data_IF_786060562218
#
_entry.id   IF_786060562218
#
_cell.length_a   1.000
_cell.length_b   1.000
_cell.length_c   1.000
_cell.angle_alpha   90.00
_cell.angle_beta   90.00
_cell.angle_gamma   90.00
#
_symmetry.space_group_name_H-M   'P 1'
#
loop_
_entity.id
_entity.type
_entity.pdbx_description
1 polymer ?
#
# COMPACT_ATOMS: atom_id res chain seq x y z
N UNK A 1 -9.88 -69.92 -9.98
CA UNK A 1 -10.63 -68.61 -10.64
C UNK A 1 -9.98 -67.41 -10.10
N UNK A 2 -9.34 -66.74 -10.37
CA UNK A 2 -8.10 -65.34 -9.97
C UNK A 2 -8.60 -64.57 -11.15
N UNK A 3 -8.74 -63.34 -10.94
CA UNK A 3 -9.16 -62.27 -11.98
C UNK A 3 -8.16 -61.37 -11.80
N UNK A 4 -6.74 -61.30 -12.13
CA UNK A 4 -5.67 -60.19 -12.13
C UNK A 4 -6.76 -59.27 -12.70
N UNK A 5 -6.27 -57.46 -12.30
CA UNK A 5 -6.86 -56.52 -12.71
C UNK A 5 -5.74 -55.73 -13.48
N UNK A 6 -5.60 -55.81 -14.63
CA UNK A 6 -4.14 -55.35 -15.24
C UNK A 6 -4.80 -53.77 -15.42
N UNK A 7 -3.68 -52.73 -15.19
CA UNK A 7 -3.90 -51.25 -15.44
C UNK A 7 -3.99 -50.93 -16.52
N UNK A 8 -5.43 -50.11 -17.08
CA UNK A 8 -5.54 -49.14 -18.23
C UNK A 8 -4.27 -47.93 -18.46
N UNK A 9 -3.04 -48.02 -19.34
CA UNK A 9 -2.40 -46.98 -19.59
C UNK A 9 -2.97 -45.78 -20.67
N UNK A 10 -3.71 -44.69 -20.12
CA UNK A 10 -3.83 -43.81 -20.81
C UNK A 10 -2.96 -43.39 -22.01
N UNK A 11 -3.01 -43.39 -23.06
CA UNK A 11 -2.40 -42.92 -24.16
C UNK A 11 -3.11 -41.87 -24.32
N UNK A 12 -2.39 -40.64 -24.21
CA UNK A 12 -2.18 -39.13 -24.20
C UNK A 12 -2.44 -39.45 -26.22
N UNK A 13 -2.64 -39.10 -26.97
CA UNK A 13 -3.24 -38.82 -28.76
C UNK A 13 -2.73 -37.29 -28.71
N UNK A 14 -1.21 -37.17 -29.25
CA UNK A 14 -0.92 -35.86 -29.44
C UNK A 14 -1.69 -35.46 -30.98
N UNK A 15 -2.55 -34.68 -30.39
CA UNK A 15 -3.25 -34.36 -31.79
C UNK A 15 -2.45 -32.78 -32.68
N UNK A 16 -1.50 -33.25 -33.82
CA UNK A 16 -1.05 -32.49 -34.46
C UNK A 16 -1.85 -31.06 -35.24
N UNK A 17 -0.94 -30.37 -34.53
CA UNK A 17 -1.31 -28.88 -34.63
C UNK A 17 -0.94 -28.51 -36.17
N UNK A 18 -2.22 -28.65 -37.37
CA UNK A 18 -2.26 -27.81 -38.21
C UNK A 18 -1.88 -26.64 -38.77
N UNK A 19 -1.20 -25.69 -39.11
CA UNK A 19 -0.71 -24.06 -39.31
C UNK A 19 -1.99 -24.01 -40.04
N UNK A 20 -3.10 -22.58 -38.69
CA UNK A 20 -4.10 -21.78 -39.37
C UNK A 20 -3.16 -20.50 -39.98
N UNK A 21 -3.66 -20.61 -41.13
CA UNK A 21 -3.69 -18.69 -41.53
C UNK A 21 -4.35 -18.05 -41.15
N UNK A 22 -3.86 -16.92 -40.65
CA UNK A 22 -4.94 -15.77 -40.26
C UNK A 22 -5.15 -15.20 -41.28
N UNK A 23 -6.57 -15.11 -42.05
CA UNK A 23 -7.62 -13.75 -43.21
C UNK A 23 -7.75 -12.86 -42.19
N UNK A 24 -6.58 -11.91 -42.40
CA UNK A 24 -6.97 -10.62 -42.27
C UNK A 24 -8.02 -9.91 -43.26
N UNK A 25 -9.19 -10.11 -43.24
CA UNK A 25 -10.18 -8.85 -44.10
C UNK A 25 -10.26 -7.80 -43.68
N UNK A 26 -9.38 -6.95 -44.22
CA UNK A 26 -9.46 -5.32 -44.26
C UNK A 26 -11.09 -4.89 -44.81
N UNK A 27 -11.75 -4.98 -44.01
CA UNK A 27 -12.81 -4.30 -44.37
C UNK A 27 -12.87 -3.07 -43.25
N UNK A 28 -13.07 -1.53 -43.75
CA UNK A 28 -12.45 -0.61 -43.31
C UNK A 28 -14.44 -0.27 -42.52
N UNK A 29 -13.99 -0.30 -41.18
CA UNK A 29 -14.90 -0.38 -40.62
C UNK A 29 -15.79 1.88 -40.42
N UNK A 30 -16.74 1.87 -41.11
CA UNK A 30 -17.23 3.15 -41.18
C UNK A 30 -17.80 3.67 -39.86
N UNK A 31 -17.31 4.67 -38.79
CA UNK A 31 -17.44 4.66 -37.85
C UNK A 31 -19.21 5.99 -38.38
N UNK A 32 -20.04 5.61 -38.27
CA UNK A 32 -21.56 6.45 -38.33
C UNK A 32 -21.45 7.63 -37.15
N UNK A 33 -21.67 8.87 -37.17
CA UNK A 33 -21.71 9.64 -36.57
C UNK A 33 -22.81 9.73 -35.40
N UNK A 34 -22.31 8.96 -33.88
CA UNK A 34 -23.54 9.26 -32.91
C UNK A 34 -24.68 10.16 -32.66
N UNK A 35 -25.60 10.30 -32.90
CA UNK A 35 -26.30 11.55 -32.42
C UNK A 35 -26.32 12.14 -30.85
N UNK A 36 -26.12 13.75 -30.92
CA UNK A 36 -26.27 14.49 -30.34
C UNK A 36 -26.95 14.19 -28.85
N UNK A 37 -26.31 14.13 -27.84
CA UNK A 37 -27.40 14.23 -26.56
C UNK A 37 -27.86 15.05 -26.50
N UNK A 38 -29.14 15.43 -25.37
CA UNK A 38 -29.61 16.24 -25.06
C UNK A 38 -28.78 16.89 -23.82
N UNK A 39 -29.37 18.82 -23.64
CA UNK A 39 -28.29 19.15 -22.54
C UNK A 39 -28.47 19.47 -20.97
N UNK A 40 -27.20 19.21 -20.81
CA UNK A 40 -27.12 18.55 -19.19
C UNK A 40 -27.88 19.49 -18.24
N UNK A 41 -29.20 19.08 -17.62
CA UNK A 41 -29.32 19.85 -16.74
C UNK A 41 -28.47 19.41 -15.38
N UNK A 42 -28.48 20.87 -15.05
CA UNK A 42 -27.67 21.50 -13.66
C UNK A 42 -28.40 20.47 -12.47
N UNK A 43 -27.42 19.38 -12.04
CA UNK A 43 -27.48 18.93 -10.43
C UNK A 43 -27.32 20.18 -9.29
N UNK A 44 -28.40 20.56 -8.92
CA UNK A 44 -28.30 21.00 -7.26
C UNK A 44 -28.24 20.59 -5.89
N UNK A 45 -27.00 20.35 -5.56
CA UNK A 45 -26.89 19.68 -4.18
C UNK A 45 -27.91 20.29 -3.27
N UNK A 46 -28.60 19.31 -2.29
CA UNK A 46 -29.60 19.93 -1.26
C UNK A 46 -29.01 19.86 0.29
N UNK A 47 -28.77 21.24 0.62
CA UNK A 47 -28.44 21.47 1.66
C UNK A 47 -28.89 21.23 2.86
N UNK A 48 -28.41 20.03 3.50
CA UNK A 48 -28.43 19.50 4.54
C UNK A 48 -28.41 20.03 5.94
N UNK A 49 -28.81 20.94 6.84
CA UNK A 49 -28.14 21.29 7.99
C UNK A 49 -27.72 20.56 9.02
N UNK A 50 -27.77 19.18 9.18
CA UNK A 50 -27.60 18.68 10.53
C UNK A 50 -25.96 18.05 10.55
N UNK A 51 -25.56 18.10 10.00
CA UNK A 51 -24.14 17.29 10.18
C UNK A 51 -22.84 18.02 10.40
N UNK A 52 -22.86 19.61 10.51
CA UNK A 52 -21.52 20.41 10.80
C UNK A 52 -22.06 20.30 12.41
N UNK A 53 -22.47 19.67 13.33
CA UNK A 53 -22.42 19.92 15.21
C UNK A 53 -21.71 19.02 15.49
N UNK A 54 -21.74 18.03 15.00
CA UNK A 54 -20.95 16.59 15.45
C UNK A 54 -19.24 16.98 15.21
N UNK A 55 -19.05 17.38 13.96
CA UNK A 55 -17.37 17.90 13.57
C UNK A 55 -17.31 19.14 14.80
N UNK A 56 -18.36 19.76 15.06
CA UNK A 56 -17.88 21.05 15.30
C UNK A 56 -17.54 20.64 17.16
N UNK A 57 -17.49 19.71 18.03
CA UNK A 57 -17.99 19.33 19.12
C UNK A 57 -16.31 18.64 19.12
N UNK A 58 -15.84 18.19 18.52
CA UNK A 58 -14.79 17.54 18.15
C UNK A 58 -13.55 18.35 18.21
N UNK A 59 -13.77 19.37 17.47
CA UNK A 59 -12.99 20.73 17.15
C UNK A 59 -12.73 21.33 18.69
N UNK A 60 -13.50 21.49 19.46
CA UNK A 60 -13.83 22.77 20.41
C UNK A 60 -13.11 21.90 21.86
N UNK A 61 -12.60 20.63 21.98
CA UNK A 61 -11.84 20.19 23.10
C UNK A 61 -10.48 20.18 23.22
N UNK A 62 -10.06 21.07 21.79
CA UNK A 62 -8.35 20.61 21.52
C UNK A 62 -7.99 21.94 22.23
N UNK A 63 -8.54 23.13 22.43
CA UNK A 63 -8.22 24.45 22.77
C UNK A 63 -7.30 24.41 24.17
N UNK A 64 -6.74 23.53 24.90
CA UNK A 64 -5.81 23.65 26.21
C UNK A 64 -4.83 23.48 26.41
N UNK A 65 -3.64 23.95 25.37
CA UNK A 65 -2.18 23.56 25.87
C UNK A 65 -1.40 24.91 24.86
N UNK A 66 -0.39 25.47 25.67
CA UNK A 66 0.22 26.24 24.96
C UNK A 66 0.68 25.88 24.13
N UNK A 67 1.44 26.81 22.74
CA UNK A 67 2.19 26.73 21.63
C UNK A 67 3.48 26.29 22.10
N UNK A 68 4.36 24.79 22.72
CA UNK A 68 5.71 24.66 23.07
C UNK A 68 6.31 24.91 21.51
N UNK A 69 7.29 25.94 21.37
CA UNK A 69 8.27 26.09 20.24
C UNK A 69 8.52 24.62 19.74
N UNK A 70 9.15 24.77 18.55
CA UNK A 70 9.93 23.49 18.01
C UNK A 70 10.77 23.92 17.99
N UNK A 71 11.53 22.35 18.59
CA UNK A 71 12.89 22.17 18.88
C UNK A 71 12.70 20.59 18.19
N UNK A 72 13.80 20.53 17.09
CA UNK A 72 14.31 19.24 16.42
C UNK A 72 14.75 18.61 17.43
N UNK A 73 14.37 17.74 18.94
CA UNK A 73 15.32 16.58 19.28
C UNK A 73 14.41 15.50 18.47
N UNK A 74 15.42 14.83 17.74
CA UNK A 74 15.78 12.84 17.38
C UNK A 74 14.85 12.45 18.98
N UNK A 75 13.65 12.78 18.56
CA UNK A 75 13.17 11.89 19.42
C UNK A 75 13.17 10.24 19.39
N UNK A 76 13.81 9.26 20.36
CA UNK A 76 14.85 8.24 20.00
C UNK A 76 13.25 7.21 19.17
N UNK A 77 12.06 7.33 19.55
CA UNK A 77 11.03 6.78 18.82
C UNK A 77 11.33 5.83 17.56
N UNK A 78 10.43 4.75 17.42
CA UNK A 78 10.88 4.41 15.94
C UNK A 78 9.63 5.50 14.99
N UNK A 79 8.92 6.21 15.26
CA UNK A 79 7.95 6.99 14.09
C UNK A 79 8.97 8.64 14.25
N UNK A 80 9.82 8.80 14.95
CA UNK A 80 10.51 9.97 15.02
C UNK A 80 11.93 9.65 14.08
N UNK A 81 12.67 8.43 14.05
CA UNK A 81 13.84 7.96 13.12
C UNK A 81 12.83 7.46 11.46
N UNK A 82 11.80 7.00 11.55
CA UNK A 82 11.18 6.67 10.18
C UNK A 82 10.99 8.26 9.73
N UNK A 83 10.70 9.35 10.63
CA UNK A 83 10.35 10.49 9.77
C UNK A 83 11.47 11.00 9.45
N UNK A 84 12.77 11.34 10.26
CA UNK A 84 14.15 11.87 10.00
C UNK A 84 14.68 10.97 8.41
N UNK A 85 14.52 9.62 8.35
CA UNK A 85 14.95 9.04 7.13
C UNK A 85 14.11 9.22 5.78
N UNK A 86 12.71 9.68 6.04
CA UNK A 86 11.75 10.06 5.01
C UNK A 86 12.35 11.31 4.45
N UNK A 87 12.67 12.39 5.45
CA UNK A 87 13.51 13.36 4.88
C UNK A 87 14.55 13.34 4.14
N UNK A 88 15.64 12.73 5.30
CA UNK A 88 16.75 12.42 4.65
C UNK A 88 16.93 11.99 2.87
N UNK A 89 15.82 11.19 2.46
CA UNK A 89 15.84 10.37 1.30
C UNK A 89 14.81 10.88 0.38
N UNK A 90 14.36 12.35 0.67
CA UNK A 90 13.68 13.01 0.07
C UNK A 90 12.40 12.88 -0.12
N UNK A 91 11.63 11.74 0.21
CA UNK A 91 10.46 11.03 0.42
C UNK A 91 9.47 12.40 0.89
N UNK A 92 8.67 13.07 0.11
CA UNK A 92 8.03 14.08 0.20
C UNK A 92 6.23 13.78 0.00
N UNK A 93 6.07 12.61 -0.20
CA UNK A 93 4.52 12.14 -0.18
C UNK A 93 4.37 11.12 -0.08
N UNK A 94 3.50 11.05 1.57
CA UNK A 94 3.04 10.11 2.15
C UNK A 94 1.47 10.02 2.02
N UNK A 95 0.67 9.02 0.99
CA UNK A 95 -0.38 8.87 1.40
C UNK A 95 -0.75 7.49 2.32
N UNK A 96 -1.78 7.37 3.29
CA UNK A 96 -2.03 6.75 3.99
C UNK A 96 -3.39 5.72 3.81
N UNK A 97 -3.65 4.34 4.42
CA UNK A 97 -4.51 3.91 5.02
C UNK A 97 -4.85 4.53 6.70
N UNK A 98 -5.77 4.75 7.48
CA UNK A 98 -5.44 4.96 8.94
C UNK A 98 -5.49 3.64 9.58
N UNK A 99 -4.24 3.66 10.13
CA UNK A 99 -4.05 2.83 11.25
C UNK A 99 -3.31 3.31 12.16
N UNK A 100 -3.91 2.30 13.56
CA UNK A 100 -3.94 2.52 15.48
C UNK A 100 -2.41 2.74 15.38
N UNK A 101 -1.48 1.63 15.04
CA UNK A 101 -0.06 1.61 15.09
C UNK A 101 0.89 2.91 14.15
N UNK A 102 0.20 2.94 13.30
CA UNK A 102 1.08 4.44 12.65
C UNK A 102 0.61 5.59 13.04
N UNK A 103 -0.32 5.78 14.31
CA UNK A 103 -1.49 6.99 14.19
C UNK A 103 0.23 7.96 14.85
N UNK A 104 1.16 7.64 15.65
CA UNK A 104 2.31 8.80 16.05
C UNK A 104 2.83 9.22 14.41
N UNK A 105 3.05 8.06 14.28
CA UNK A 105 4.07 8.30 12.85
C UNK A 105 2.89 9.58 11.76
N UNK A 106 1.48 9.42 11.67
CA UNK A 106 1.06 10.03 10.72
C UNK A 106 0.55 11.56 11.43
N UNK A 107 0.69 11.45 12.55
CA UNK A 107 0.27 12.69 13.90
C UNK A 107 1.64 13.60 13.40
N UNK A 108 2.93 12.96 13.55
CA UNK A 108 4.05 14.02 12.90
C UNK A 108 4.16 14.53 11.87
N UNK A 109 4.01 13.53 10.19
CA UNK A 109 3.43 13.44 9.17
C UNK A 109 3.09 14.77 8.61
N UNK A 110 1.74 14.82 9.19
CA UNK A 110 1.13 15.71 9.11
C UNK A 110 1.08 17.48 9.87
N UNK A 111 1.87 17.34 11.03
CA UNK A 111 2.62 18.40 11.91
C UNK A 111 3.94 18.85 10.43
N UNK A 112 4.08 18.61 10.04
CA UNK A 112 5.56 18.97 9.18
C UNK A 112 5.47 19.07 7.82
N UNK A 113 5.41 20.65 7.78
CA UNK A 113 5.24 21.21 6.07
C UNK A 113 6.60 20.85 5.15
N UNK A 114 7.05 19.61 5.61
CA UNK A 114 8.07 19.12 4.06
C UNK A 114 7.09 17.72 3.77
N UNK A 115 6.08 17.59 4.25
CA UNK A 115 5.26 16.42 3.54
C UNK A 115 4.12 16.81 3.17
N UNK A 116 3.76 16.19 2.33
CA UNK A 116 2.02 16.23 1.97
C UNK A 116 1.74 14.49 1.84
N UNK A 117 0.47 14.52 3.21
CA UNK A 117 0.59 13.54 4.02
C UNK A 117 -1.67 14.15 3.90
N UNK A 118 -1.78 12.71 2.82
CA UNK A 118 -2.84 12.49 3.22
C UNK A 118 -3.66 11.07 3.06
N UNK A 119 -5.08 10.71 3.56
CA UNK A 119 -5.67 9.68 4.07
C UNK A 119 -6.40 9.27 2.27
N UNK A 120 -6.55 7.88 1.91
CA UNK A 120 -6.69 7.46 1.04
C UNK A 120 -7.53 6.38 0.94
N UNK A 121 -8.77 6.13 0.70
CA UNK A 121 -9.52 4.98 1.24
C UNK A 121 -9.84 3.53 0.87
N UNK A 122 -8.28 3.30 -0.18
CA UNK A 122 -7.91 2.27 -0.08
C UNK A 122 -6.10 1.86 -0.35
N UNK A 123 -5.61 0.94 -0.38
CA UNK A 123 -4.57 0.64 -0.04
C UNK A 123 -4.08 1.13 -1.57
N UNK A 124 -4.33 0.30 -2.75
CA UNK A 124 -4.38 0.04 -3.90
C UNK A 124 -4.73 1.60 -4.51
N UNK A 125 -5.42 2.99 -3.76
CA UNK A 125 -5.23 3.94 -4.51
C UNK A 125 -3.64 4.74 -4.20
N UNK A 126 -3.39 4.74 -3.00
CA UNK A 126 -2.53 5.16 -2.42
C UNK A 126 -1.11 4.79 -3.06
N UNK A 127 -1.27 3.65 -3.48
CA UNK A 127 -0.13 3.08 -4.83
C UNK A 127 0.00 3.44 -5.79
N UNK A 128 -1.23 4.21 -6.51
CA UNK A 128 -1.69 4.30 -7.56
C UNK A 128 -1.15 6.01 -7.67
N UNK A 129 -1.44 6.67 -6.36
CA UNK A 129 -0.78 7.95 -6.21
C UNK A 129 0.76 7.93 -5.87
N UNK A 130 1.24 7.31 -5.39
CA UNK A 130 2.98 7.17 -5.04
C UNK A 130 3.16 6.67 -6.96
N UNK A 131 2.71 6.44 -7.53
CA UNK A 131 3.32 5.41 -8.60
C UNK A 131 3.14 6.91 -9.92
N UNK A 132 2.28 7.76 -9.54
CA UNK A 132 2.10 9.06 -10.08
C UNK A 132 2.93 9.67 -10.27
N UNK A 133 3.06 10.05 -9.16
CA UNK A 133 4.34 10.88 -8.14
C UNK A 133 5.59 10.46 -8.80
N UNK A 134 5.78 9.44 -8.80
CA UNK A 134 7.20 8.88 -9.18
C UNK A 134 7.75 9.02 -10.70
N UNK A 135 6.86 8.85 -11.45
CA UNK A 135 6.17 9.51 -12.71
C UNK A 135 6.86 10.78 -13.12
N UNK A 136 6.38 11.35 -11.91
CA UNK A 136 5.91 13.36 -12.05
C UNK A 136 7.44 13.28 -11.49
N UNK A 137 8.69 12.50 -11.12
CA UNK A 137 9.54 12.97 -10.25
C UNK A 137 9.72 13.33 -9.47
N UNK A 138 8.72 12.61 -8.11
CA UNK A 138 8.54 13.29 -6.52
C UNK A 138 8.45 12.04 -6.41
N UNK A 139 8.92 11.77 -5.48
CA UNK A 139 9.38 10.17 -4.12
C UNK A 139 8.37 10.85 -2.98
N UNK A 140 7.77 9.35 -3.33
CA UNK A 140 6.93 8.96 -2.13
C UNK A 140 6.98 7.63 -1.69
N UNK A 141 5.95 7.33 -0.74
CA UNK A 141 6.10 6.40 0.14
C UNK A 141 4.27 5.97 0.98
N UNK A 142 3.88 4.72 0.84
CA UNK A 142 2.78 4.44 1.06
C UNK A 142 2.61 3.84 3.05
N UNK A 143 1.57 4.20 3.34
CA UNK A 143 1.63 3.82 5.01
C UNK A 143 0.43 2.85 4.89
N UNK A 144 0.25 1.83 5.32
CA UNK A 144 -0.30 0.70 5.71
C UNK A 144 -0.53 -0.30 6.51
N UNK A 145 -1.59 -1.24 7.01
CA UNK A 145 -1.82 -2.05 7.63
C UNK A 145 -1.28 -3.67 6.59
N UNK A 146 -1.00 -4.52 7.58
CA UNK A 146 -0.81 -5.76 6.92
C UNK A 146 -2.43 -6.17 6.41
N UNK A 147 -3.73 -5.94 6.53
CA UNK A 147 -4.88 -6.14 6.14
C UNK A 147 -5.33 -5.79 4.73
N UNK A 148 -4.45 -4.31 4.46
CA UNK A 148 -4.85 -3.68 3.61
C UNK A 148 -3.54 -4.57 2.07
N UNK A 149 -2.63 -4.64 3.04
CA UNK A 149 -1.58 -5.52 1.63
C UNK A 149 -1.96 -6.86 0.85
N UNK A 150 -3.54 -7.33 1.51
CA UNK A 150 -4.07 -8.25 0.91
C UNK A 150 -4.95 -8.27 -0.30
N UNK A 151 -4.65 -6.93 -0.93
CA UNK A 151 -5.65 -6.60 -2.02
C UNK A 151 -4.71 -5.84 -2.84
N UNK A 152 -3.20 -5.61 -2.79
CA UNK A 152 -2.24 -5.23 -3.18
C UNK A 152 -1.35 -6.10 -4.35
N UNK A 153 -1.78 -7.40 -4.16
CA UNK A 153 -0.86 -8.25 -4.57
C UNK A 153 -1.24 -8.43 -6.36
N UNK A 154 -2.27 -7.68 -7.05
CA UNK A 154 -2.82 -7.51 -8.43
C UNK A 154 -1.80 -6.15 -8.71
N UNK A 155 -1.73 -4.97 -7.96
CA UNK A 155 -1.18 -3.69 -8.17
C UNK A 155 0.01 -3.85 -8.02
N UNK A 156 0.62 -4.48 -7.17
CA UNK A 156 2.02 -4.55 -7.24
C UNK A 156 2.65 -5.70 -8.32
N UNK A 157 2.22 -6.58 -9.02
CA UNK A 157 2.25 -6.95 -10.00
C UNK A 157 1.98 -6.77 -11.27
N UNK A 158 0.81 -6.12 -11.40
CA UNK A 158 0.83 -5.43 -12.63
C UNK A 158 1.57 -3.97 -12.84
N UNK A 159 1.69 -2.82 -12.08
CA UNK A 159 2.21 -1.82 -11.96
C UNK A 159 3.45 -1.45 -11.32
N UNK A 160 3.47 -2.24 -9.81
CA UNK A 160 4.79 -1.38 -9.64
C UNK A 160 6.21 -2.21 -10.36
N UNK A 161 5.92 -3.07 -9.96
CA UNK A 161 6.69 -4.14 -10.61
C UNK A 161 7.23 -4.12 -12.24
N UNK A 162 6.55 -4.63 -13.28
CA UNK A 162 6.77 -4.23 -14.54
C UNK A 162 7.34 -2.74 -14.96
N UNK A 163 6.85 -1.48 -14.14
CA UNK A 163 6.77 -0.18 -14.37
C UNK A 163 8.51 0.50 -13.74
N UNK A 164 9.06 -0.93 -13.02
CA UNK A 164 9.88 -0.24 -12.20
C UNK A 164 9.73 1.05 -11.24
N UNK A 165 8.37 0.69 -10.78
CA UNK A 165 8.16 1.96 -9.76
C UNK A 165 8.99 1.56 -8.61
N UNK A 166 9.85 2.50 -7.96
CA UNK A 166 10.31 2.34 -6.55
C UNK A 166 9.78 2.31 -5.37
N UNK A 167 8.10 1.99 -5.24
CA UNK A 167 7.50 2.26 -4.27
C UNK A 167 7.64 1.65 -3.08
N UNK A 168 8.00 2.33 -2.05
CA UNK A 168 8.31 2.41 -0.50
C UNK A 168 6.78 2.06 0.30
N UNK A 169 7.13 1.27 0.84
CA UNK A 169 5.85 0.63 1.56
C UNK A 169 6.52 0.20 2.96
N UNK A 170 5.71 0.88 3.93
CA UNK A 170 5.88 0.70 5.52
C UNK A 170 4.34 0.02 5.77
N UNK A 171 4.63 -1.40 6.05
CA UNK A 171 3.35 -2.00 6.41
C UNK A 171 3.55 -2.39 8.12
N UNK A 172 2.87 -1.85 8.57
CA UNK A 172 2.30 -2.30 10.34
C UNK A 172 1.87 -3.21 10.00
N UNK A 173 2.41 -4.48 11.10
CA UNK A 173 2.78 -5.75 10.76
C UNK A 173 1.52 -5.97 12.16
N UNK A 174 0.15 -6.59 11.66
CA UNK A 174 -0.73 -7.16 12.75
C UNK A 174 -1.43 -8.55 12.37
N UNK A 175 -1.72 -9.50 13.10
CA UNK A 175 -1.31 -10.93 12.84
C UNK A 175 -0.84 -11.82 13.26
N UNK A 176 -0.23 -11.20 13.71
CA UNK A 176 1.10 -11.60 14.39
C UNK A 176 1.64 -12.42 16.29
N UNK A 177 2.23 -12.34 17.02
CA UNK A 177 2.53 -11.93 18.14
C UNK A 177 1.05 -11.32 18.66
N UNK A 178 0.64 -12.19 19.23
CA UNK A 178 -1.04 -11.91 20.96
C UNK A 178 -1.88 -11.70 20.30
N UNK A 179 -1.89 -11.71 18.57
CA UNK A 179 -3.27 -11.50 17.99
C UNK A 179 -4.29 -12.47 17.85
N UNK A 180 -5.37 -12.44 18.03
CA UNK A 180 -6.26 -13.34 18.47
C UNK A 180 -7.53 -12.95 16.91
N UNK A 181 -7.37 -11.92 16.36
CA UNK A 181 -8.29 -11.67 14.86
C UNK A 181 -7.98 -13.05 13.97
N UNK A 182 -8.48 -14.01 13.43
CA UNK A 182 -8.00 -15.08 13.10
C UNK A 182 -8.05 -14.56 11.12
N UNK A 183 -8.60 -13.27 10.77
CA UNK A 183 -8.67 -12.97 9.54
C UNK A 183 -7.47 -11.99 9.26
N UNK A 184 -7.15 -11.28 10.55
CA UNK A 184 -5.43 -10.69 10.33
C UNK A 184 -4.30 -11.57 10.53
N UNK A 185 -4.58 -12.64 10.77
CA UNK A 185 -3.67 -13.75 11.19
C UNK A 185 -2.88 -14.77 10.12
N UNK A 186 -4.10 -14.82 8.91
CA UNK A 186 -4.20 -15.39 7.58
C UNK A 186 -3.36 -14.46 6.84
N UNK A 187 -3.75 -13.16 6.87
CA UNK A 187 -2.66 -12.22 6.18
C UNK A 187 -1.27 -11.89 6.04
N UNK A 188 -1.48 -11.81 7.55
CA UNK A 188 -0.01 -11.81 8.27
C UNK A 188 0.83 -13.21 7.30
N UNK A 189 0.23 -14.48 7.83
CA UNK A 189 1.16 -15.02 7.26
C UNK A 189 1.46 -15.49 5.57
N UNK A 190 0.53 -14.90 4.83
CA UNK A 190 1.22 -14.44 3.45
C UNK A 190 1.33 -13.65 3.23
N UNK A 191 1.36 -12.38 3.55
CA UNK A 191 2.03 -11.15 3.11
C UNK A 191 3.40 -11.59 2.62
N UNK A 192 4.11 -12.35 3.47
CA UNK A 192 5.88 -12.67 2.85
C UNK A 192 6.01 -13.81 1.94
N UNK A 193 5.46 -14.59 1.84
CA UNK A 193 5.00 -15.62 0.56
C UNK A 193 4.46 -14.69 -0.90
N UNK A 194 3.69 -13.75 -0.41
CA UNK A 194 3.27 -12.94 -1.65
C UNK A 194 4.57 -12.53 -2.17
N UNK A 195 4.70 -11.30 -1.53
CA UNK A 195 6.47 -10.46 -1.71
C UNK A 195 7.37 -11.39 -2.54
N UNK A 196 7.88 -12.64 -1.27
CA UNK A 196 8.51 -13.56 -2.39
C UNK A 196 8.57 -13.67 -3.43
N UNK A 197 7.29 -14.13 -3.96
CA UNK A 197 6.66 -14.92 -5.19
C UNK A 197 6.88 -13.63 -6.09
N UNK A 198 6.66 -12.39 -5.89
CA UNK A 198 6.35 -11.13 -6.35
C UNK A 198 8.37 -10.61 -6.73
N UNK A 199 9.31 -11.56 -6.01
CA UNK A 199 10.64 -11.15 -6.43
C UNK A 199 10.72 -9.42 -5.70
N UNK A 200 10.02 -9.20 -4.31
CA UNK A 200 10.10 -7.67 -4.05
C UNK A 200 11.10 -7.98 -2.94
N UNK A 201 11.66 -6.99 -2.58
CA UNK A 201 12.36 -6.82 -1.43
C UNK A 201 11.75 -6.14 -0.18
N UNK A 202 11.84 -7.37 0.96
CA UNK A 202 11.36 -7.13 1.92
C UNK A 202 11.91 -7.19 3.38
N UNK A 203 12.23 -6.27 4.44
CA UNK A 203 12.45 -6.41 5.65
C UNK A 203 11.23 -6.44 7.10
N UNK A 204 11.48 -7.41 7.82
CA UNK A 204 10.97 -7.21 8.82
C UNK A 204 11.89 -6.72 10.20
N UNK A 205 11.11 -5.60 10.44
CA UNK A 205 12.31 -4.91 11.51
C UNK A 205 11.48 -5.03 12.91
N UNK A 206 12.64 -5.57 14.01
CA UNK A 206 11.97 -5.97 14.88
C UNK A 206 12.78 -4.95 16.15
N UNK A 207 14.07 -4.70 15.97
CA UNK A 207 14.60 -3.76 16.97
C UNK A 207 15.12 -2.47 16.16
N UNK A 208 14.63 -1.00 17.11
CA UNK A 208 14.85 0.27 17.33
C UNK A 208 16.32 0.42 17.13
N UNK A 209 16.92 -0.06 17.76
CA UNK A 209 18.73 -0.02 16.99
C UNK A 209 19.01 -0.06 15.04
N UNK A 210 18.02 -1.45 14.69
CA UNK A 210 18.67 -1.72 13.20
C UNK A 210 17.51 -1.11 12.21
N UNK A 211 16.64 0.01 13.07
CA UNK A 211 15.41 0.49 12.38
C UNK A 211 16.04 1.52 11.04
N UNK A 212 17.06 2.29 11.68
CA UNK A 212 17.42 3.33 10.96
C UNK A 212 18.19 2.92 10.00
N UNK A 213 18.83 1.91 9.86
CA UNK A 213 19.99 1.43 9.09
C UNK A 213 19.27 0.88 8.13
N UNK A 214 17.91 -0.11 8.07
CA UNK A 214 17.64 -1.06 7.12
C UNK A 214 16.60 -0.04 6.54
N UNK A 215 16.13 1.09 7.08
CA UNK A 215 14.80 1.25 6.55
C UNK A 215 15.76 2.65 5.33
N UNK A 216 16.99 3.15 5.91
CA UNK A 216 17.80 4.38 5.03
C UNK A 216 18.34 3.49 3.96
N UNK A 217 18.59 2.25 4.26
CA UNK A 217 19.47 1.45 3.12
C UNK A 217 18.52 0.73 1.74
N UNK A 218 16.93 0.49 2.82
CA UNK A 218 16.18 -0.14 1.91
C UNK A 218 15.75 0.90 0.60
N UNK A 219 15.94 1.48 1.36
CA UNK A 219 15.33 3.24 0.58
C UNK A 219 15.72 3.16 -0.31
N UNK A 220 17.03 3.45 -0.37
CA UNK A 220 18.13 3.94 -1.41
C UNK A 220 18.46 2.88 -2.32
N UNK A 221 18.20 1.93 -1.73
CA UNK A 221 18.94 0.53 -2.68
C UNK A 221 17.16 0.72 -3.60
N UNK A 222 16.16 0.79 -3.13
CA UNK A 222 14.51 0.77 -3.57
C UNK A 222 14.83 1.98 -4.71
N UNK A 223 15.32 3.11 -4.69
CA UNK A 223 15.15 4.11 -5.77
C UNK A 223 16.32 4.09 -6.80
N UNK A 224 17.45 3.35 -6.07
CA UNK A 224 18.54 3.51 -7.36
C UNK A 224 18.41 1.70 -8.27
N UNK A 225 17.69 0.34 -7.63
CA UNK A 225 17.51 -0.30 -8.42
C UNK A 225 15.89 0.00 -9.33
N UNK A 226 15.38 0.79 -8.92
CA UNK A 226 13.97 1.04 -9.43
C UNK A 226 13.04 -0.12 -9.26
N UNK A 227 13.30 -0.44 -8.32
CA UNK A 227 12.57 -1.80 -7.21
C UNK A 227 11.29 -1.37 -6.01
N UNK A 228 10.27 -1.88 -6.13
CA UNK A 228 9.36 -1.12 -4.85
C UNK A 228 10.12 -2.53 -3.61
N UNK A 229 9.77 -2.09 -2.78
CA UNK A 229 10.61 -2.55 -1.33
C UNK A 229 9.22 -2.35 -0.08
N UNK A 230 9.34 -3.39 0.57
CA UNK A 230 8.57 -3.56 1.90
C UNK A 230 9.34 -3.60 2.93
N UNK A 231 8.51 -2.13 3.96
CA UNK A 231 9.13 -2.01 5.16
C UNK A 231 8.09 -2.91 6.31
N UNK A 232 8.50 -3.79 7.00
CA UNK A 232 7.66 -4.28 7.86
C UNK A 232 7.96 -4.30 9.08
N UNK A 233 6.64 -2.95 9.79
CA UNK A 233 7.19 -2.65 11.24
C UNK A 233 6.45 -3.78 12.10
N UNK A 234 7.00 -4.59 12.75
CA UNK A 234 6.73 -5.85 13.92
C UNK A 234 6.45 -5.23 14.91
N UNK A 235 5.33 -5.54 15.93
CA UNK A 235 4.70 -5.22 17.34
C UNK A 235 6.22 -5.24 18.35
N UNK A 236 6.76 -6.11 17.88
CA UNK A 236 8.26 -5.64 19.11
C UNK A 236 8.68 -4.64 18.75
N UNK A 237 8.82 -3.91 17.39
CA UNK A 237 9.45 -2.72 17.38
C UNK A 237 8.18 -1.12 17.83
N UNK A 238 6.77 -1.47 17.78
CA UNK A 238 6.11 -1.07 17.03
C UNK A 238 5.09 -0.22 19.08
N UNK A 239 5.31 -1.72 19.68
CA UNK A 239 4.84 -1.82 21.26
C UNK A 239 3.71 -2.63 21.39
N UNK A 240 3.07 -2.73 19.79
CA UNK A 240 2.00 -3.81 19.79
C UNK A 240 0.76 -3.05 20.06
N UNK A 241 -0.03 -4.10 20.28
CA UNK A 241 -1.88 -3.39 20.71
C UNK A 241 -1.98 -4.26 22.01
N UNK A 242 -1.47 -3.14 22.95
CA UNK A 242 -1.87 -3.38 24.58
C UNK A 242 -3.15 -4.14 24.71
N UNK A 243 -3.46 -5.30 25.20
CA UNK A 243 -4.66 -5.55 25.71
C UNK A 243 -5.16 -5.28 27.18
N UNK A 244 -5.74 -3.96 26.94
CA UNK A 244 -6.16 -4.09 28.52
C UNK A 244 -7.43 -5.10 29.00
N UNK A 245 -7.26 -5.79 29.83
CA UNK A 245 -8.27 -6.48 30.47
C UNK A 245 -8.89 -5.84 30.65
#
# INVERSE_FOLDING_TARGET
MTRRCRPRQAVWRRSRCRPGHVDNPARSVKFGRLPRRPTQRRWQRPRSRRGAREIAMAIAEQRTSPPQAAQGASDGSWHGIVLQTLKRNEISLVPYVPDRVLTPLIKNLHADPFFTTFATAREEEAVGIVSGAWMGGRRGAVLMQTSGFATLANVLASLAVPYQIPLIMFVSERGTLGEFNYGQSLVCRTMRPVLDSLALEHHTITRLDELEFISDRSIKQAVTTQAPVALILNPLLTGGKVFDK
#
